data_IF_321878935885
#
_entry.id   IF_321878935885
#
_cell.length_a   1.000
_cell.length_b   1.000
_cell.length_c   1.000
_cell.angle_alpha   90.00
_cell.angle_beta   90.00
_cell.angle_gamma   90.00
#
_symmetry.space_group_name_H-M   'P 1'
#
loop_
_entity.id
_entity.type
_entity.pdbx_description
1 polymer ?
#
# COMPACT_ATOMS: atom_id res chain seq x y z
N UNK A 1 24.08 -9.11 18.37
CA UNK A 1 24.00 -9.39 17.09
C UNK A 1 24.22 -7.71 16.81
N UNK A 2 25.58 -7.23 16.17
CA UNK A 2 25.94 -6.02 15.84
C UNK A 2 25.36 -5.37 14.75
N UNK A 3 24.58 -4.90 14.58
CA UNK A 3 23.55 -4.12 13.42
C UNK A 3 25.03 -3.51 12.42
N UNK A 4 25.20 -3.62 11.18
CA UNK A 4 25.80 -3.62 9.96
C UNK A 4 25.79 -1.71 10.45
N UNK A 5 27.36 -1.08 10.62
CA UNK A 5 27.15 0.21 10.02
C UNK A 5 27.47 0.05 8.90
N UNK A 6 26.80 1.08 7.71
CA UNK A 6 27.29 1.10 5.82
C UNK A 6 27.67 2.25 6.34
N UNK A 7 28.53 2.44 5.49
CA UNK A 7 29.75 4.25 5.64
C UNK A 7 29.13 4.82 4.75
N UNK A 8 28.27 5.49 5.63
CA UNK A 8 27.72 6.71 5.48
C UNK A 8 28.51 7.86 4.51
N UNK A 9 28.09 8.22 3.62
CA UNK A 9 28.77 9.45 3.45
C UNK A 9 27.55 10.26 4.26
N UNK A 10 27.92 10.92 5.05
CA UNK A 10 27.36 11.39 5.95
C UNK A 10 25.88 12.49 5.81
N UNK A 11 25.31 11.70 5.72
CA UNK A 11 23.87 12.19 5.06
C UNK A 11 23.22 12.71 6.91
N UNK A 12 23.31 13.66 7.22
CA UNK A 12 22.86 13.92 8.84
C UNK A 12 21.71 13.06 9.11
N UNK A 13 21.80 12.70 9.99
CA UNK A 13 20.79 11.76 11.10
C UNK A 13 19.15 12.76 10.83
N UNK A 14 19.24 14.04 11.09
CA UNK A 14 18.36 14.90 10.67
C UNK A 14 17.60 15.28 9.15
N UNK A 15 16.56 15.56 8.89
CA UNK A 15 15.84 15.93 8.18
C UNK A 15 15.61 17.39 8.30
N UNK A 16 16.21 17.58 6.43
CA UNK A 16 16.63 19.32 5.92
C UNK A 16 15.38 20.19 6.13
N UNK A 17 14.66 19.73 5.69
CA UNK A 17 13.48 20.61 6.18
C UNK A 17 13.55 21.68 7.34
N UNK A 18 13.19 22.96 6.64
CA UNK A 18 12.67 23.38 7.85
C UNK A 18 11.50 24.44 7.96
N UNK A 19 10.91 24.02 9.16
CA UNK A 19 9.58 24.90 9.14
C UNK A 19 9.50 26.68 9.28
N UNK A 20 8.28 27.44 8.35
CA UNK A 20 9.09 28.79 8.35
C UNK A 20 7.42 28.76 9.30
N UNK A 21 8.36 30.29 10.20
CA UNK A 21 7.22 30.92 11.31
C UNK A 21 6.42 31.76 10.51
N UNK A 22 5.22 32.34 11.27
CA UNK A 22 4.29 33.78 10.68
C UNK A 22 5.42 34.44 10.57
N UNK A 23 6.07 35.12 10.82
CA UNK A 23 7.28 36.25 11.29
C UNK A 23 7.71 36.18 9.92
N UNK A 24 8.15 35.54 9.18
CA UNK A 24 8.92 34.42 8.05
C UNK A 24 8.29 34.91 7.00
N UNK A 25 6.83 35.17 7.14
CA UNK A 25 6.37 35.06 5.88
C UNK A 25 5.45 36.48 5.71
N UNK A 26 5.65 37.39 7.40
CA UNK A 26 5.12 38.80 6.95
C UNK A 26 6.73 39.66 6.64
N UNK A 27 7.55 38.71 7.03
CA UNK A 27 8.95 39.52 6.47
C UNK A 27 8.76 39.38 4.90
N UNK A 28 8.39 38.36 4.10
CA UNK A 28 8.53 37.89 2.81
C UNK A 28 7.09 39.22 2.31
N UNK A 29 5.79 39.10 3.13
CA UNK A 29 5.19 40.62 2.90
C UNK A 29 5.57 42.11 2.67
N UNK A 30 6.54 42.02 3.58
CA UNK A 30 7.29 43.42 4.15
C UNK A 30 7.98 43.20 2.55
N UNK A 31 8.88 42.50 2.40
CA UNK A 31 9.44 42.81 1.12
C UNK A 31 8.89 42.93 -0.35
N UNK A 32 7.69 41.98 -0.62
CA UNK A 32 6.90 42.09 -1.78
C UNK A 32 6.36 43.50 -2.12
N UNK A 33 5.63 44.08 -0.93
CA UNK A 33 4.97 45.05 -0.70
C UNK A 33 5.76 46.17 -0.53
N UNK A 34 5.34 47.24 -1.27
CA UNK A 34 5.77 48.88 -1.10
C UNK A 34 5.21 49.27 0.59
N UNK A 35 6.57 49.61 1.02
CA UNK A 35 6.69 50.05 2.76
C UNK A 35 5.05 50.69 2.91
N UNK A 36 5.28 52.09 1.72
CA UNK A 36 4.22 53.38 1.48
C UNK A 36 2.57 52.43 1.74
N UNK A 37 2.80 51.36 1.10
CA UNK A 37 1.26 50.58 1.49
C UNK A 37 1.05 49.68 3.04
N UNK A 38 2.02 49.07 3.32
CA UNK A 38 1.86 48.12 4.68
C UNK A 38 1.96 48.64 5.54
N UNK A 39 2.80 50.04 5.67
CA UNK A 39 3.70 49.85 7.01
C UNK A 39 2.16 51.06 7.65
N UNK A 40 1.13 51.65 6.93
CA UNK A 40 -0.14 52.66 7.37
C UNK A 40 -1.30 51.60 7.88
N UNK A 41 -0.94 50.21 7.31
CA UNK A 41 -1.48 49.12 7.94
C UNK A 41 -1.21 47.78 9.11
N UNK A 42 -0.37 48.45 9.41
CA UNK A 42 0.33 47.80 10.90
C UNK A 42 0.40 48.46 11.53
N UNK A 43 0.50 50.36 11.63
CA UNK A 43 -0.27 50.77 12.61
C UNK A 43 -1.71 51.29 13.05
N UNK A 44 -2.67 51.54 12.45
CA UNK A 44 -3.71 51.81 12.50
C UNK A 44 -4.60 50.24 13.09
N UNK A 45 -5.39 50.33 14.01
CA UNK A 45 -6.12 49.21 14.03
C UNK A 45 -6.96 49.34 13.27
N UNK A 46 -7.35 48.04 12.87
CA UNK A 46 -8.95 47.60 11.86
C UNK A 46 -8.41 48.10 10.19
N UNK A 47 -6.95 48.42 9.83
CA UNK A 47 -6.56 48.28 8.59
C UNK A 47 -6.37 47.87 7.64
N UNK A 48 -6.79 46.39 7.75
CA UNK A 48 -6.74 45.79 6.95
C UNK A 48 -5.35 44.76 7.44
N UNK A 49 -4.47 45.05 8.77
CA UNK A 49 -3.06 44.26 8.25
C UNK A 49 -3.39 42.88 8.72
N UNK A 50 -4.37 42.31 9.64
CA UNK A 50 -4.92 41.10 10.04
C UNK A 50 -4.89 40.32 9.27
N UNK A 51 -5.36 40.40 7.67
CA UNK A 51 -5.62 39.86 6.85
C UNK A 51 -4.14 38.88 6.59
N UNK A 52 -3.09 39.81 6.26
CA UNK A 52 -2.02 39.61 6.16
C UNK A 52 -1.18 38.50 7.51
N UNK A 53 -1.70 38.98 8.31
CA UNK A 53 -1.43 38.15 9.71
C UNK A 53 -1.96 36.79 9.77
N UNK A 54 -3.31 36.73 9.31
CA UNK A 54 -4.08 35.14 8.94
C UNK A 54 -3.56 34.44 7.76
N UNK A 55 -2.97 35.14 6.45
CA UNK A 55 -2.51 34.88 5.53
C UNK A 55 -0.74 33.74 5.53
N UNK A 56 -0.31 35.05 6.56
CA UNK A 56 1.22 34.18 7.31
C UNK A 56 0.91 33.03 8.02
N UNK A 57 -0.14 33.13 9.03
CA UNK A 57 -0.46 32.18 9.92
C UNK A 57 -1.13 30.66 9.21
N UNK A 58 -1.13 31.23 7.65
CA UNK A 58 -1.54 29.67 7.11
C UNK A 58 -0.75 29.39 6.24
N UNK A 59 0.47 29.94 5.88
CA UNK A 59 1.48 30.18 5.45
C UNK A 59 2.15 29.17 6.41
N UNK A 60 2.43 29.58 7.64
CA UNK A 60 3.49 28.42 8.60
C UNK A 60 2.93 27.44 8.52
N UNK A 61 1.41 27.12 8.82
CA UNK A 61 0.77 25.75 8.95
C UNK A 61 1.24 24.86 7.62
N UNK A 62 1.23 25.72 6.46
CA UNK A 62 1.62 24.95 4.97
C UNK A 62 2.80 24.38 5.15
N UNK A 63 4.04 25.44 5.60
CA UNK A 63 5.13 25.14 5.96
C UNK A 63 5.60 24.07 6.53
N UNK A 64 4.91 24.20 7.95
CA UNK A 64 4.79 22.98 8.78
C UNK A 64 4.00 21.74 8.53
N UNK A 65 3.57 21.59 7.50
CA UNK A 65 2.63 20.48 6.37
C UNK A 65 3.95 19.41 5.60
N UNK A 66 4.55 20.75 5.12
CA UNK A 66 5.60 20.41 3.89
C UNK A 66 7.04 19.52 4.67
N UNK A 67 7.31 20.68 5.70
CA UNK A 67 8.17 20.06 6.47
C UNK A 67 7.88 18.78 7.25
N UNK A 68 6.75 18.26 7.38
CA UNK A 68 6.66 16.96 7.69
C UNK A 68 6.27 16.16 7.37
N UNK A 69 5.36 16.32 5.81
CA UNK A 69 5.73 15.05 4.80
C UNK A 69 6.86 15.23 4.51
N UNK A 70 8.16 15.75 4.10
CA UNK A 70 9.69 15.37 3.56
C UNK A 70 10.22 14.79 4.89
N UNK A 71 10.06 15.04 5.83
CA UNK A 71 10.46 14.22 7.04
C UNK A 71 10.09 13.38 7.45
N UNK A 72 8.59 12.95 6.71
CA UNK A 72 7.95 11.63 6.59
C UNK A 72 7.72 10.85 5.34
N UNK A 73 8.15 11.18 4.47
CA UNK A 73 8.65 10.25 3.24
C UNK A 73 9.54 9.60 2.97
N UNK A 74 10.44 9.71 3.78
CA UNK A 74 11.75 9.02 3.82
C UNK A 74 12.04 8.10 5.47
N UNK A 75 11.98 6.40 4.46
CA UNK A 75 12.07 5.43 5.80
C UNK A 75 13.68 5.86 6.52
N UNK A 76 14.39 6.58 5.72
CA UNK A 76 15.42 7.41 6.84
C UNK A 76 15.26 8.13 7.83
N UNK A 77 14.47 9.34 7.78
CA UNK A 77 14.03 10.39 8.95
C UNK A 77 12.58 10.25 9.33
N UNK A 78 11.68 9.33 8.75
CA UNK A 78 10.25 9.29 9.01
C UNK A 78 10.37 8.84 10.45
N UNK A 79 9.24 9.62 11.30
CA UNK A 79 9.24 9.18 12.82
C UNK A 79 8.31 8.17 13.10
N UNK A 80 7.92 7.59 13.98
CA UNK A 80 7.29 6.59 14.93
C UNK A 80 6.19 7.42 15.48
N UNK A 81 5.21 6.51 15.67
CA UNK A 81 3.55 7.30 16.46
C UNK A 81 4.21 7.25 17.81
N UNK A 82 3.46 8.82 18.27
CA UNK A 82 3.39 9.22 19.58
C UNK A 82 2.35 10.09 20.05
N UNK A 83 1.48 9.66 20.80
CA UNK A 83 0.44 9.78 21.22
C UNK A 83 0.36 11.30 22.05
N UNK A 84 -0.45 12.41 21.34
CA UNK A 84 -0.38 13.48 22.46
C UNK A 84 -0.82 13.49 23.92
N UNK A 85 0.09 14.37 24.90
CA UNK A 85 -0.64 14.23 26.21
C UNK A 85 -0.69 15.49 26.70
N UNK A 86 -1.24 16.01 27.58
CA UNK A 86 -1.79 17.19 28.33
C UNK A 86 -2.35 17.10 29.48
N UNK A 87 -3.06 18.25 30.04
CA UNK A 87 -3.86 18.23 30.96
C UNK A 87 -4.98 18.92 30.56
N UNK A 88 -5.97 18.36 31.09
CA UNK A 88 -7.75 18.93 31.36
C UNK A 88 -7.99 19.59 32.74
N UNK A 89 -9.01 20.13 33.04
CA UNK A 89 -9.74 20.86 33.88
C UNK A 89 -11.06 20.43 34.33
N UNK A 90 -11.62 19.28 35.53
CA UNK A 90 -12.71 19.73 35.65
C UNK A 90 -13.01 20.33 36.63
N UNK A 91 -14.88 20.65 36.12
CA UNK A 91 -15.28 21.74 37.08
C UNK A 91 -16.68 21.12 37.03
N UNK A 92 -17.34 21.87 37.96
CA UNK A 92 -19.15 21.69 37.95
C UNK A 92 -19.47 22.81 38.78
N UNK A 93 -20.78 23.37 38.50
CA UNK A 93 -21.48 24.48 38.64
C UNK A 93 -21.87 24.43 40.31
N UNK A 94 -22.51 23.67 40.56
CA UNK A 94 -22.92 23.31 42.17
C UNK A 94 -22.13 21.94 42.96
N UNK A 95 -22.33 22.15 44.01
CA UNK A 95 -22.10 21.12 45.03
C UNK A 95 -23.23 19.66 45.39
N UNK A 96 -24.45 20.07 44.28
CA UNK A 96 -25.83 19.86 44.77
C UNK A 96 -25.43 18.32 44.76
N UNK A 97 -24.75 17.07 44.04
CA UNK A 97 -24.71 16.00 43.98
C UNK A 97 -23.63 15.76 44.88
N UNK A 98 -23.06 16.17 45.63
CA UNK A 98 -22.25 15.87 46.66
C UNK A 98 -20.90 15.36 46.20
N UNK A 99 -20.45 14.32 46.82
CA UNK A 99 -18.99 13.48 46.49
C UNK A 99 -19.03 12.97 45.94
N UNK A 100 -18.56 13.08 44.19
CA UNK A 100 -18.59 12.34 43.31
C UNK A 100 -16.80 12.17 42.77
N UNK A 101 -16.80 11.12 42.33
CA UNK A 101 -15.28 10.40 41.68
C UNK A 101 -15.23 10.46 39.98
N UNK A 102 -14.68 11.17 38.96
CA UNK A 102 -14.54 11.06 37.88
C UNK A 102 -13.37 10.24 37.53
N UNK A 103 -13.70 8.72 37.52
CA UNK A 103 -12.82 7.52 37.20
C UNK A 103 -11.56 7.93 36.01
N UNK A 104 -10.75 7.31 35.85
CA UNK A 104 -9.89 7.54 35.08
C UNK A 104 -10.45 6.73 33.68
N UNK A 105 -10.36 7.09 32.39
CA UNK A 105 -10.66 6.12 31.50
C UNK A 105 -12.08 6.75 30.82
N UNK A 106 -12.39 7.45 31.40
CA UNK A 106 -13.38 9.00 31.03
C UNK A 106 -12.88 9.56 29.96
N UNK A 107 -13.64 9.43 28.87
CA UNK A 107 -13.35 10.34 27.40
C UNK A 107 -13.45 11.56 26.91
N UNK A 108 -12.45 12.15 26.93
CA UNK A 108 -12.81 14.10 26.47
C UNK A 108 -12.54 14.31 25.20
N UNK A 109 -13.17 14.90 24.74
CA UNK A 109 -13.18 15.44 23.00
C UNK A 109 -13.17 16.69 22.74
N UNK A 110 -12.94 16.92 21.49
CA UNK A 110 -12.68 17.96 21.18
C UNK A 110 -13.74 18.79 19.89
N UNK A 111 -15.20 19.64 20.55
CA UNK A 111 -16.58 19.50 19.57
C UNK A 111 -16.16 20.19 18.20
N UNK A 112 -14.93 20.63 17.87
CA UNK A 112 -14.73 21.03 16.41
C UNK A 112 -14.18 20.15 15.50
N UNK A 113 -13.59 18.62 16.18
CA UNK A 113 -12.75 18.17 15.49
C UNK A 113 -12.95 16.48 15.62
N UNK A 114 -13.63 16.05 17.03
CA UNK A 114 -14.06 15.06 17.20
C UNK A 114 -12.68 14.33 17.59
N UNK A 115 -11.55 14.69 18.26
CA UNK A 115 -10.63 14.05 18.65
C UNK A 115 -10.55 13.89 20.38
N UNK A 116 -10.54 12.37 20.27
CA UNK A 116 -10.76 11.63 21.77
C UNK A 116 -9.39 11.83 22.70
N UNK A 117 -9.66 12.20 23.54
CA UNK A 117 -8.58 11.47 24.72
C UNK A 117 -9.08 10.86 25.99
N UNK A 118 -8.24 10.26 26.48
CA UNK A 118 -8.38 9.14 28.27
C UNK A 118 -8.00 10.34 28.98
N UNK A 119 -8.47 9.95 29.91
CA UNK A 119 -8.07 10.34 31.51
C UNK A 119 -7.33 9.43 32.13
N UNK A 120 -6.16 9.30 32.61
CA UNK A 120 -5.25 8.68 32.88
C UNK A 120 -5.32 8.21 34.36
N UNK A 121 -5.95 9.45 35.43
CA UNK A 121 -6.54 9.29 36.71
C UNK A 121 -7.72 9.62 37.31
N UNK A 122 -7.76 9.44 38.65
CA UNK A 122 -9.11 9.75 38.66
C UNK A 122 -9.38 10.88 39.61
N UNK A 123 -10.31 11.71 39.01
CA UNK A 123 -10.64 12.86 39.63
C UNK A 123 -11.92 12.73 40.97
N UNK A 124 -11.45 13.39 42.19
CA UNK A 124 -12.06 13.35 43.45
C UNK A 124 -12.58 14.87 43.48
N UNK A 125 -14.10 14.92 43.58
CA UNK A 125 -14.70 15.21 44.03
C UNK A 125 -15.64 15.53 45.17
N UNK A 126 -14.31 16.51 46.44
CA UNK A 126 -15.29 16.30 47.23
C UNK A 126 -16.75 16.77 47.29
N UNK A 127 -17.34 16.51 48.96
CA UNK A 127 -18.65 17.00 48.71
C UNK A 127 -18.95 18.45 49.04
N UNK A 128 -18.55 19.45 48.98
CA UNK A 128 -18.23 20.60 48.53
C UNK A 128 -17.47 21.08 47.61
N UNK A 129 -16.79 20.29 47.13
CA UNK A 129 -15.50 20.65 45.71
C UNK A 129 -16.15 21.07 44.65
N UNK A 130 -15.83 22.15 43.97
CA UNK A 130 -16.69 22.39 42.72
C UNK A 130 -15.41 22.75 41.81
N UNK A 131 -14.08 22.52 41.79
CA UNK A 131 -13.21 22.42 40.72
C UNK A 131 -12.53 24.01 40.70
N UNK A 132 -11.25 24.31 39.43
CA UNK A 132 -11.17 23.09 38.96
C UNK A 132 -9.96 22.34 39.80
N UNK A 133 -10.77 21.42 38.77
CA UNK A 133 -9.22 20.17 39.39
C UNK A 133 -8.77 19.85 37.90
N UNK A 134 -7.39 19.57 37.78
CA UNK A 134 -6.48 19.18 37.14
C UNK A 134 -6.33 17.71 36.64
N UNK A 135 -6.42 17.39 35.91
CA UNK A 135 -6.02 15.35 35.46
C UNK A 135 -5.16 15.52 34.37
N UNK A 136 -4.26 14.52 33.99
CA UNK A 136 -3.17 14.31 32.78
C UNK A 136 -4.57 13.49 32.03
N UNK A 137 -4.13 13.48 30.74
CA UNK A 137 -4.90 13.10 29.32
C UNK A 137 -4.06 12.69 28.87
N UNK A 138 -4.17 11.63 27.51
CA UNK A 138 -3.42 11.30 26.36
C UNK A 138 -4.18 10.96 25.46
N UNK A 139 -4.19 10.99 24.38
CA UNK A 139 -4.59 10.88 22.88
C UNK A 139 -4.89 9.44 22.81
N UNK A 140 -6.19 9.03 22.55
CA UNK A 140 -6.56 7.61 22.38
C UNK A 140 -5.80 7.21 20.42
N UNK A 141 -5.87 7.65 19.63
CA UNK A 141 -4.56 7.72 18.68
C UNK A 141 -2.92 8.87 18.59
N UNK A 142 -1.96 8.26 17.37
CA UNK A 142 -1.18 8.65 17.22
C UNK A 142 -1.06 9.48 16.52
N UNK A 143 -0.68 10.74 16.39
CA UNK A 143 -0.57 12.25 15.03
C UNK A 143 -0.39 13.44 15.99
N UNK A 144 0.07 14.34 14.68
CA UNK A 144 0.21 15.19 14.98
C UNK A 144 -1.08 16.60 15.31
N UNK A 145 -2.02 15.52 14.90
CA UNK A 145 -3.46 16.54 14.59
C UNK A 145 -3.92 16.62 16.54
N UNK A 146 -3.71 15.63 17.25
CA UNK A 146 -3.54 15.74 18.50
C UNK A 146 -3.16 16.25 19.59
N UNK A 147 -2.32 17.22 18.86
CA UNK A 147 -1.80 18.49 19.33
C UNK A 147 -2.31 19.77 20.01
N UNK A 148 -3.53 19.76 19.88
CA UNK A 148 -4.87 21.06 19.98
C UNK A 148 -4.76 21.81 21.22
N UNK A 149 -5.00 23.26 20.27
CA UNK A 149 -4.00 24.60 21.69
C UNK A 149 -5.15 24.41 22.60
N UNK A 150 -4.87 24.42 23.61
CA UNK A 150 -4.87 25.33 24.89
C UNK A 150 -5.88 26.58 25.14
N UNK A 151 -6.32 27.18 26.25
CA UNK A 151 -6.79 28.54 25.96
C UNK A 151 -5.95 29.51 25.85
N UNK A 152 -6.34 30.84 25.13
CA UNK A 152 -5.57 31.70 24.71
C UNK A 152 -6.56 33.05 24.86
N UNK A 153 -5.36 34.10 25.43
CA UNK A 153 -6.00 35.40 25.82
C UNK A 153 -5.33 36.25 24.43
N UNK A 154 -6.34 37.11 23.82
CA UNK A 154 -5.65 37.54 22.96
C UNK A 154 -4.91 39.30 23.63
N UNK A 155 -4.46 39.80 22.00
CA UNK A 155 -3.94 41.29 22.49
C UNK A 155 -4.98 42.02 22.90
N UNK A 156 -6.41 41.79 22.60
CA UNK A 156 -7.73 42.50 22.95
C UNK A 156 -8.41 42.08 24.26
N UNK A 157 -7.44 41.29 24.76
CA UNK A 157 -8.13 41.28 26.28
C UNK A 157 -9.21 39.83 26.01
N UNK A 158 -9.31 39.37 24.95
CA UNK A 158 -10.73 38.07 24.94
C UNK A 158 -9.72 37.15 25.31
N UNK A 159 -10.65 36.08 26.04
CA UNK A 159 -10.08 34.61 25.70
C UNK A 159 -10.75 33.35 25.42
N UNK A 160 -9.94 32.81 24.03
CA UNK A 160 -10.64 31.65 23.60
C UNK A 160 -10.33 30.25 24.31
N UNK A 161 -11.23 30.34 24.07
CA UNK A 161 -11.46 28.55 25.14
C UNK A 161 -10.57 27.76 24.03
N UNK A 162 -10.05 26.67 25.06
CA UNK A 162 -9.41 25.42 24.56
C UNK A 162 -10.11 24.90 23.78
N UNK A 163 -9.23 23.60 22.71
CA UNK A 163 -9.98 22.88 21.71
C UNK A 163 -10.56 21.77 22.22
N UNK A 164 -10.23 21.35 23.76
CA UNK A 164 -11.48 20.35 24.33
C UNK A 164 -11.91 20.64 25.12
N UNK A 165 -12.87 20.83 25.03
CA UNK A 165 -14.65 21.78 25.58
C UNK A 165 -15.32 20.80 25.77
N UNK A 166 -15.64 19.61 25.84
CA UNK A 166 -16.42 18.50 25.43
C UNK A 166 -15.99 17.15 26.58
N UNK A 167 -17.33 16.59 27.41
CA UNK A 167 -17.24 14.99 27.67
C UNK A 167 -18.08 14.42 26.81
N UNK A 168 -16.96 13.22 26.53
CA UNK A 168 -17.70 12.21 25.26
C UNK A 168 -18.45 11.26 25.84
N UNK A 169 -17.53 10.60 26.89
CA UNK A 169 -17.59 9.64 28.18
C UNK A 169 -17.32 9.75 29.30
N UNK A 170 -17.98 9.99 30.21
CA UNK A 170 -17.90 10.45 31.80
C UNK A 170 -17.87 9.03 32.09
N UNK A 171 -16.93 8.40 33.13
CA UNK A 171 -17.46 7.51 33.64
C UNK A 171 -17.53 8.15 35.54
N UNK A 172 -18.11 7.85 36.30
CA UNK A 172 -18.43 8.40 37.76
C UNK A 172 -18.47 6.82 38.73
N UNK A 173 -18.44 7.26 40.06
CA UNK A 173 -18.49 6.75 41.24
C UNK A 173 -18.93 7.98 42.21
N UNK A 174 -20.85 7.52 42.11
CA UNK A 174 -21.57 6.70 42.04
C UNK A 174 -21.68 6.55 40.52
N UNK A 175 -22.23 5.66 39.54
CA UNK A 175 -22.86 6.20 38.69
C UNK A 175 -23.76 7.30 38.73
N UNK A 176 -23.47 7.90 37.28
CA UNK A 176 -24.43 9.02 37.02
C UNK A 176 -24.60 9.82 38.66
N UNK A 177 -23.23 9.88 38.67
CA UNK A 177 -23.61 10.86 40.06
C UNK A 177 -23.49 12.52 39.87
N UNK A 178 -22.57 12.61 39.43
CA UNK A 178 -22.70 14.55 38.99
C UNK A 178 -22.89 14.47 37.18
N UNK A 179 -23.98 14.81 36.36
CA UNK A 179 -23.57 15.22 34.79
C UNK A 179 -23.59 16.50 34.87
N UNK A 180 -23.66 17.25 35.67
CA UNK A 180 -23.37 18.76 35.32
C UNK A 180 -21.51 19.24 35.21
N UNK A 181 -21.00 18.11 35.26
CA UNK A 181 -19.66 18.35 35.36
C UNK A 181 -18.96 18.48 33.65
N UNK A 182 -18.33 20.09 33.98
CA UNK A 182 -18.04 20.51 32.71
C UNK A 182 -16.06 20.11 32.69
N UNK A 183 -15.65 19.89 31.25
CA UNK A 183 -14.03 20.00 30.91
C UNK A 183 -13.65 21.39 30.11
N UNK A 184 -12.36 21.65 30.68
CA UNK A 184 -11.87 22.94 29.74
C UNK A 184 -10.69 22.10 29.99
N UNK A 185 -9.49 23.04 28.67
CA UNK A 185 -8.30 22.65 28.35
C UNK A 185 -7.48 24.10 28.68
N UNK A 186 -6.86 24.41 29.33
CA UNK A 186 -6.09 25.31 29.52
C UNK A 186 -4.59 25.72 29.43
N UNK A 187 -4.09 24.29 28.96
CA UNK A 187 -2.69 24.10 28.29
C UNK A 187 -2.96 23.09 27.14
N UNK A 188 -1.83 23.76 26.02
CA UNK A 188 -1.48 23.01 24.63
C UNK A 188 -1.48 21.29 25.32
N UNK A 189 -2.20 20.50 24.35
CA UNK A 189 -1.32 19.33 24.34
C UNK A 189 -0.45 19.04 23.49
N UNK A 190 0.83 18.45 24.02
CA UNK A 190 1.94 18.19 22.63
C UNK A 190 2.08 16.52 22.87
N UNK A 191 3.55 16.84 22.23
CA UNK A 191 4.04 15.43 21.58
C UNK A 191 3.52 14.21 20.84
N UNK A 192 2.07 14.54 20.25
CA UNK A 192 1.82 14.00 19.31
C UNK A 192 2.85 13.91 18.06
N UNK A 193 2.84 12.74 17.33
CA UNK A 193 3.77 12.66 16.26
C UNK A 193 2.66 11.62 15.35
N UNK A 194 2.80 11.64 14.20
CA UNK A 194 2.52 10.93 13.14
C UNK A 194 3.21 9.14 13.11
N UNK A 195 2.46 8.24 12.93
CA UNK A 195 2.87 6.47 12.75
C UNK A 195 3.75 6.67 11.35
N UNK A 196 4.12 7.76 10.92
CA UNK A 196 5.05 7.89 9.35
C UNK A 196 6.00 6.32 8.93
N UNK A 197 6.42 6.16 9.77
CA UNK A 197 7.59 5.37 9.75
C UNK A 197 7.16 3.85 9.66
N UNK A 198 5.91 3.79 10.63
CA UNK A 198 4.86 2.56 10.71
C UNK A 198 4.14 2.30 9.38
N UNK A 199 3.41 3.22 8.79
CA UNK A 199 3.17 3.29 7.33
C UNK A 199 3.66 3.02 6.25
N UNK A 200 5.11 3.55 6.49
CA UNK A 200 5.88 3.03 5.44
C UNK A 200 6.19 1.45 5.56
N UNK A 201 6.57 0.98 6.56
CA UNK A 201 6.74 -0.53 7.36
C UNK A 201 5.61 -1.19 6.25
N UNK A 202 3.90 -0.70 6.71
CA UNK A 202 3.21 -1.72 6.26
C UNK A 202 2.77 -1.65 4.98
N UNK A 203 3.59 -0.36 4.08
CA UNK A 203 3.19 -0.52 2.98
C UNK A 203 4.52 -1.24 1.88
N UNK A 204 5.23 -1.55 2.65
CA UNK A 204 6.20 -3.20 2.72
C UNK A 204 5.86 -4.08 3.38
N UNK A 205 4.91 -4.38 3.84
CA UNK A 205 4.40 -5.54 4.20
C UNK A 205 5.42 -5.89 5.87
N UNK A 206 5.93 -4.81 6.45
CA UNK A 206 6.78 -5.12 7.33
C UNK A 206 6.48 -3.87 8.82
N UNK A 207 5.64 -4.80 9.76
CA UNK A 207 5.25 -4.40 11.00
C UNK A 207 6.50 -4.35 12.02
N UNK A 208 6.34 -3.49 13.21
CA UNK A 208 7.18 -3.08 13.90
C UNK A 208 7.13 -4.29 14.95
N UNK A 209 8.45 -5.39 15.28
CA UNK A 209 8.54 -6.06 16.35
C UNK A 209 7.54 -5.44 18.06
N UNK A 210 6.87 -6.32 18.95
CA UNK A 210 7.43 -6.05 20.69
C UNK A 210 8.44 -5.62 20.60
N UNK A 211 8.87 -4.75 21.45
CA UNK A 211 10.07 -3.95 22.25
C UNK A 211 11.45 -3.53 20.59
N UNK A 212 11.17 -3.70 19.69
CA UNK A 212 11.87 -3.51 18.88
C UNK A 212 12.43 -1.98 18.65
N UNK A 213 13.56 -1.98 18.65
CA UNK A 213 14.31 -0.46 18.75
C UNK A 213 14.11 0.11 17.32
N UNK A 214 13.46 1.35 17.61
CA UNK A 214 13.45 2.00 15.82
C UNK A 214 14.18 2.03 15.48
N UNK A 215 15.43 2.34 15.27
CA UNK A 215 16.92 2.16 14.36
C UNK A 215 16.44 0.47 13.80
N UNK A 216 16.47 -0.27 14.69
CA UNK A 216 16.54 -1.51 14.03
C UNK A 216 15.07 -2.20 13.16
N UNK A 217 13.79 -1.43 13.36
CA UNK A 217 12.54 -1.26 12.60
C UNK A 217 12.89 -0.27 11.38
N UNK A 218 13.65 0.54 11.93
CA UNK A 218 14.27 1.44 10.30
C UNK A 218 15.30 0.69 9.60
N UNK A 219 16.04 -0.09 9.92
CA UNK A 219 16.51 -0.87 9.49
C UNK A 219 15.93 -1.84 8.47
N UNK A 220 15.07 -2.32 8.77
CA UNK A 220 14.15 -3.71 8.14
C UNK A 220 13.85 -2.93 7.34
N UNK A 221 13.10 -1.99 7.52
CA UNK A 221 12.29 -1.37 6.35
C UNK A 221 12.59 -0.76 4.95
N UNK A 222 14.00 -0.04 5.42
CA UNK A 222 14.84 0.00 4.24
C UNK A 222 15.86 -1.03 3.53
N UNK A 223 16.19 -1.87 4.27
CA UNK A 223 16.88 -3.05 3.89
C UNK A 223 16.33 -4.11 3.14
N UNK A 224 14.92 -4.47 3.54
CA UNK A 224 13.71 -5.18 2.42
C UNK A 224 14.57 -5.05 1.03
N UNK A 225 15.13 -5.67 0.47
CA UNK A 225 15.04 -5.50 -0.84
C UNK A 225 13.93 -6.27 -1.78
N UNK A 226 12.92 -6.12 -1.43
CA UNK A 226 11.61 -6.90 -1.82
C UNK A 226 10.53 -6.06 -2.89
N UNK A 227 11.49 -6.23 -3.96
CA UNK A 227 11.05 -5.51 -5.11
C UNK A 227 11.58 -6.47 -6.00
N UNK A 228 12.68 -7.07 -5.81
CA UNK A 228 13.87 -7.88 -6.74
C UNK A 228 14.05 -9.23 -5.97
N UNK A 229 13.66 -10.01 -4.66
CA UNK A 229 13.72 -11.00 -4.17
C UNK A 229 12.53 -11.78 -5.11
N UNK A 230 13.35 -13.43 -5.20
CA UNK A 230 12.71 -14.45 -5.36
C UNK A 230 11.18 -14.68 -4.81
N UNK A 231 11.08 -14.09 -3.27
CA UNK A 231 9.73 -14.52 -2.53
C UNK A 231 9.14 -13.06 -2.58
N UNK A 232 9.60 -12.15 -3.14
CA UNK A 232 8.90 -10.82 -4.06
C UNK A 232 8.06 -10.83 -5.63
N UNK A 233 8.97 -11.58 -6.24
CA UNK A 233 8.63 -12.36 -7.55
C UNK A 233 7.18 -13.33 -7.87
N UNK A 234 7.30 -14.19 -6.72
CA UNK A 234 6.10 -15.21 -6.24
C UNK A 234 5.10 -14.63 -6.05
N UNK A 235 5.32 -13.42 -4.92
CA UNK A 235 3.97 -12.93 -4.48
C UNK A 235 3.13 -11.75 -5.09
N UNK A 236 4.28 -11.09 -6.08
CA UNK A 236 3.55 -10.59 -7.26
C UNK A 236 2.80 -11.07 -8.25
N UNK A 237 3.35 -12.22 -8.72
CA UNK A 237 2.50 -13.29 -9.70
C UNK A 237 1.36 -13.83 -8.99
N UNK A 238 1.26 -14.36 -7.39
CA UNK A 238 0.11 -14.81 -7.06
C UNK A 238 -0.64 -13.90 -6.70
N UNK A 239 -0.37 -12.72 -6.44
CA UNK A 239 -1.43 -11.88 -6.52
C UNK A 239 -2.59 -11.71 -7.80
N UNK A 240 -1.57 -11.62 -9.08
CA UNK A 240 -2.42 -11.74 -10.34
C UNK A 240 -3.18 -12.76 -10.68
N UNK A 241 -2.71 -13.92 -9.99
CA UNK A 241 -3.09 -15.37 -10.36
C UNK A 241 -4.33 -16.06 -9.58
N UNK A 242 -4.21 -15.60 -8.23
CA UNK A 242 -4.98 -15.89 -7.01
C UNK A 242 -6.64 -15.63 -7.58
N UNK A 243 -6.98 -14.26 -8.30
CA UNK A 243 -8.05 -13.79 -8.69
C UNK A 243 -8.58 -14.97 -10.03
N UNK A 244 -7.71 -15.44 -10.31
CA UNK A 244 -8.42 -16.28 -11.75
C UNK A 244 -8.20 -17.72 -11.42
N UNK A 245 -7.97 -18.19 -9.72
CA UNK A 245 -7.86 -19.46 -9.57
C UNK A 245 -6.87 -20.39 -10.40
N UNK A 246 -5.68 -19.34 -10.78
CA UNK A 246 -4.94 -19.88 -11.41
C UNK A 246 -3.14 -20.11 -10.52
N UNK A 247 -2.88 -21.54 -11.18
CA UNK A 247 -1.40 -22.18 -10.62
C UNK A 247 -0.27 -21.38 -11.05
N UNK A 248 1.03 -21.53 -10.64
CA UNK A 248 1.88 -21.24 -11.45
C UNK A 248 2.99 -22.27 -10.85
N UNK A 249 4.50 -22.51 -11.86
CA UNK A 249 5.75 -22.54 -11.59
C UNK A 249 6.57 -21.97 -11.48
N UNK A 250 7.57 -21.38 -10.60
CA UNK A 250 8.64 -20.45 -10.95
C UNK A 250 9.98 -22.03 -10.83
N UNK A 251 10.63 -21.19 -12.35
CA UNK A 251 11.93 -22.27 -12.87
C UNK A 251 12.67 -21.49 -13.00
N UNK A 252 13.88 -21.83 -12.50
CA UNK A 252 15.15 -21.39 -12.73
C UNK A 252 16.08 -22.09 -13.89
N UNK A 253 16.81 -21.51 -14.11
CA UNK A 253 17.64 -22.01 -15.95
C UNK A 253 18.45 -23.02 -15.65
N UNK A 254 18.51 -23.53 -14.24
CA UNK A 254 19.73 -24.55 -14.05
C UNK A 254 18.55 -26.03 -13.38
N UNK A 255 17.41 -25.63 -13.45
CA UNK A 255 16.12 -26.86 -12.90
C UNK A 255 16.40 -27.69 -13.84
N UNK A 256 16.03 -28.56 -13.59
CA UNK A 256 16.22 -30.25 -14.24
C UNK A 256 14.73 -29.97 -15.42
N UNK A 257 13.85 -29.38 -14.42
CA UNK A 257 12.40 -29.18 -14.98
C UNK A 257 12.16 -28.37 -16.46
N UNK A 258 13.12 -27.52 -16.70
CA UNK A 258 13.19 -26.90 -18.35
C UNK A 258 14.07 -27.38 -19.01
N UNK A 259 15.17 -27.78 -18.10
CA UNK A 259 16.56 -28.35 -19.60
C UNK A 259 17.14 -29.52 -18.72
N UNK A 260 16.64 -30.67 -19.96
CA UNK A 260 17.22 -32.37 -19.56
C UNK A 260 18.46 -32.06 -20.88
N UNK A 261 19.68 -33.09 -20.63
CA UNK A 261 20.69 -33.30 -21.61
C UNK A 261 20.07 -34.20 -22.63
N UNK A 262 20.80 -33.62 -23.28
CA UNK A 262 20.68 -34.94 -25.04
C UNK A 262 21.50 -35.83 -24.78
N UNK A 263 20.99 -36.91 -24.75
CA UNK A 263 21.69 -38.09 -25.26
C UNK A 263 21.07 -38.86 -26.40
N UNK A 264 22.30 -38.96 -27.27
CA UNK A 264 21.75 -39.45 -28.76
C UNK A 264 20.57 -40.92 -28.65
N UNK A 265 20.18 -40.83 -29.21
CA UNK A 265 19.34 -42.46 -29.40
C UNK A 265 20.25 -43.73 -29.68
N UNK A 266 20.03 -44.64 -28.40
CA UNK A 266 21.13 -45.83 -28.80
C UNK A 266 20.63 -46.98 -28.62
N UNK A 267 20.22 -47.84 -29.42
CA UNK A 267 19.70 -49.40 -29.68
C UNK A 267 20.10 -49.85 -28.14
N UNK A 268 20.44 -49.66 -27.47
CA UNK A 268 21.33 -50.89 -26.38
C UNK A 268 21.53 -49.12 -25.01
N UNK A 269 20.46 -49.71 -23.53
CA UNK A 269 20.44 -48.89 -22.35
C UNK A 269 22.27 -49.07 -22.04
N UNK A 270 22.29 -48.07 -21.72
CA UNK A 270 23.58 -47.40 -21.25
C UNK A 270 24.95 -47.26 -22.33
N UNK A 271 24.70 -47.69 -23.18
CA UNK A 271 25.87 -47.55 -24.48
C UNK A 271 26.10 -46.39 -25.13
N UNK A 272 26.55 -45.60 -25.58
CA UNK A 272 26.36 -44.59 -26.73
C UNK A 272 26.74 -44.79 -28.29
N UNK A 273 25.63 -44.76 -28.83
CA UNK A 273 26.05 -45.63 -30.00
C UNK A 273 25.94 -44.41 -31.15
N UNK A 274 26.95 -44.52 -32.40
CA UNK A 274 27.21 -43.55 -33.37
C UNK A 274 26.18 -43.62 -34.79
N UNK A 275 25.48 -44.70 -34.92
CA UNK A 275 25.44 -45.32 -35.72
C UNK A 275 23.93 -44.13 -36.79
N UNK A 276 24.12 -44.02 -37.46
CA UNK A 276 23.18 -42.86 -38.67
C UNK A 276 21.95 -43.59 -38.99
N UNK A 277 21.26 -44.67 -38.23
CA UNK A 277 19.95 -44.82 -38.00
C UNK A 277 19.14 -45.26 -36.92
N UNK A 278 18.35 -44.01 -36.91
CA UNK A 278 17.28 -44.09 -35.68
C UNK A 278 16.39 -45.11 -36.00
N UNK A 279 16.10 -45.70 -34.28
CA UNK A 279 15.26 -47.04 -33.72
C UNK A 279 14.13 -47.32 -34.31
N UNK A 280 12.96 -48.30 -34.40
CA UNK A 280 11.58 -47.54 -34.88
C UNK A 280 10.89 -47.38 -34.15
N UNK A 281 11.31 -47.16 -32.57
CA UNK A 281 10.49 -47.08 -31.50
C UNK A 281 9.44 -45.62 -31.02
N UNK A 282 8.33 -45.72 -30.45
CA UNK A 282 7.25 -44.53 -30.43
C UNK A 282 8.35 -43.70 -29.98
N UNK A 283 8.91 -42.77 -30.61
CA UNK A 283 9.85 -41.26 -29.73
C UNK A 283 8.75 -40.85 -29.14
N UNK A 284 9.23 -40.50 -27.37
CA UNK A 284 8.77 -39.86 -26.70
C UNK A 284 9.48 -38.32 -27.22
N UNK A 285 8.54 -37.54 -27.84
CA UNK A 285 9.07 -36.29 -27.74
C UNK A 285 9.31 -35.29 -26.48
N UNK A 286 9.32 -35.94 -25.62
CA UNK A 286 9.19 -34.78 -24.35
C UNK A 286 10.54 -35.52 -23.25
N UNK A 287 10.82 -36.99 -23.30
CA UNK A 287 12.07 -37.63 -22.51
C UNK A 287 12.89 -37.25 -23.36
N UNK A 288 14.30 -37.41 -23.10
CA UNK A 288 15.79 -37.08 -23.28
C UNK A 288 16.54 -38.22 -22.87
N UNK A 289 15.85 -38.79 -21.57
CA UNK A 289 16.91 -39.98 -21.43
C UNK A 289 15.67 -40.79 -20.51
N UNK A 290 16.36 -42.03 -21.48
CA UNK A 290 15.62 -42.87 -21.99
C UNK A 290 15.53 -43.75 -20.10
N UNK A 291 16.44 -43.76 -18.99
CA UNK A 291 16.50 -44.33 -18.30
C UNK A 291 16.51 -43.36 -16.56
N UNK A 292 15.83 -42.20 -16.73
CA UNK A 292 15.59 -40.86 -15.33
C UNK A 292 14.75 -41.78 -14.66
N UNK A 293 15.20 -42.47 -13.43
CA UNK A 293 14.18 -42.95 -13.02
C UNK A 293 12.91 -42.08 -11.86
N UNK A 294 13.19 -40.53 -11.96
CA UNK A 294 12.48 -39.67 -11.54
C UNK A 294 11.17 -39.45 -12.62
N UNK A 295 9.89 -39.02 -11.60
CA UNK A 295 9.14 -38.78 -12.40
C UNK A 295 8.98 -38.08 -12.95
N UNK A 296 8.07 -37.55 -14.67
CA UNK A 296 8.40 -36.67 -16.05
C UNK A 296 7.33 -35.35 -15.39
N UNK A 297 8.17 -34.57 -15.30
CA UNK A 297 7.62 -33.39 -15.62
C UNK A 297 6.67 -33.04 -16.66
N UNK A 298 5.73 -32.62 -16.98
CA UNK A 298 4.53 -32.45 -17.41
C UNK A 298 4.94 -30.97 -18.58
N UNK A 299 5.86 -30.66 -18.27
CA UNK A 299 6.48 -29.30 -19.13
C UNK A 299 7.64 -29.41 -20.38
N UNK A 300 7.36 -29.14 -21.49
CA UNK A 300 7.85 -28.78 -22.24
C UNK A 300 9.22 -28.35 -22.25
N UNK A 301 10.34 -29.52 -22.70
CA UNK A 301 11.86 -28.90 -22.39
C UNK A 301 12.43 -27.94 -23.77
N UNK A 302 13.17 -26.84 -23.28
CA UNK A 302 13.85 -26.17 -24.23
C UNK A 302 15.58 -25.80 -23.77
N UNK A 303 15.70 -25.06 -25.28
CA UNK A 303 17.03 -25.14 -25.12
C UNK A 303 17.17 -23.62 -24.65
N UNK A 304 18.39 -23.70 -24.07
CA UNK A 304 19.05 -22.26 -23.81
C UNK A 304 20.67 -21.96 -24.16
N UNK A 305 20.77 -20.88 -24.88
CA UNK A 305 21.68 -19.99 -24.84
C UNK A 305 22.65 -19.81 -23.83
N UNK A 306 24.24 -19.70 -23.80
CA UNK A 306 25.00 -18.74 -22.89
C UNK A 306 24.01 -17.67 -22.37
N UNK A 307 23.50 -16.84 -22.67
CA UNK A 307 22.91 -15.76 -22.09
C UNK A 307 21.81 -16.15 -21.46
N UNK A 308 20.75 -16.54 -21.99
CA UNK A 308 19.60 -17.34 -21.23
C UNK A 308 19.81 -17.83 -20.12
N UNK A 309 20.86 -18.97 -19.79
CA UNK A 309 21.48 -19.58 -18.49
C UNK A 309 22.26 -18.87 -17.56
N UNK A 310 22.30 -17.66 -17.76
CA UNK A 310 23.22 -16.37 -17.07
C UNK A 310 22.28 -16.23 -16.35
N UNK A 311 20.95 -15.74 -16.92
CA UNK A 311 20.55 -14.12 -16.21
C UNK A 311 19.15 -14.55 -16.58
N UNK A 312 17.95 -15.61 -16.56
CA UNK A 312 16.87 -15.80 -16.80
C UNK A 312 15.94 -16.56 -15.73
N UNK A 313 14.73 -15.85 -15.48
CA UNK A 313 14.45 -16.98 -14.35
C UNK A 313 12.64 -17.19 -15.54
N UNK A 314 12.19 -18.19 -15.18
CA UNK A 314 10.59 -18.74 -16.03
C UNK A 314 9.57 -18.41 -14.88
N UNK A 315 8.80 -17.85 -14.93
CA UNK A 315 7.07 -18.24 -14.66
C UNK A 315 6.16 -19.01 -15.64
N UNK A 316 6.31 -20.42 -15.31
CA UNK A 316 5.32 -21.18 -15.90
C UNK A 316 3.97 -20.84 -15.17
N UNK A 317 2.47 -20.40 -16.08
CA UNK A 317 1.39 -20.47 -16.11
C UNK A 317 0.21 -21.71 -16.53
N UNK A 318 -0.44 -22.12 -15.81
CA UNK A 318 -1.11 -23.10 -16.38
C UNK A 318 -2.16 -22.40 -17.86
N UNK A 319 -1.51 -23.40 -18.70
CA UNK A 319 -2.77 -23.13 -20.03
C UNK A 319 -3.90 -23.41 -20.05
N UNK A 320 -4.88 -22.20 -19.70
CA UNK A 320 -6.59 -22.73 -19.78
C UNK A 320 -7.24 -22.36 -20.95
N UNK A 321 -8.28 -22.95 -21.05
CA UNK A 321 -8.88 -22.68 -22.49
C UNK A 321 -10.46 -22.55 -21.19
N UNK A 322 -10.67 -20.67 -20.96
CA UNK A 322 -11.75 -20.58 -20.10
C UNK A 322 -12.36 -20.03 -21.31
N UNK A 323 -12.11 -19.50 -21.89
CA UNK A 323 -13.13 -18.96 -23.42
C UNK A 323 -12.19 -18.79 -24.63
N UNK A 324 -12.74 -19.93 -25.29
CA UNK A 324 -12.53 -19.77 -26.82
C UNK A 324 -13.38 -18.42 -27.21
N UNK A 325 -12.57 -17.59 -28.36
CA UNK A 325 -13.12 -16.06 -28.82
C UNK A 325 -13.24 -16.58 -30.58
N UNK A 326 -13.89 -17.91 -30.73
CA UNK A 326 -13.96 -18.38 -32.40
C UNK A 326 -15.13 -17.85 -32.91
N UNK A 327 -14.88 -17.34 -33.96
CA UNK A 327 -16.40 -17.20 -34.87
C UNK A 327 -17.15 -18.11 -35.00
N UNK A 328 -16.62 -19.72 -34.90
CA UNK A 328 -17.82 -20.92 -34.99
C UNK A 328 -18.41 -20.63 -33.74
N UNK A 329 -18.12 -20.42 -32.28
CA UNK A 329 -18.81 -20.54 -31.03
C UNK A 329 -19.36 -19.46 -30.65
N UNK A 330 -18.89 -18.25 -30.98
CA UNK A 330 -19.37 -16.87 -30.14
C UNK A 330 -20.25 -15.98 -31.27
N UNK A 331 -21.09 -17.33 -32.32
CA UNK A 331 -22.10 -15.92 -32.66
C UNK A 331 -23.10 -16.28 -32.12
N UNK A 332 -23.86 -14.75 -31.37
CA UNK A 332 -24.93 -14.62 -31.03
C UNK A 332 -26.11 -15.06 -31.38
N UNK A 333 -26.49 -15.81 -32.47
CA UNK A 333 -27.69 -16.35 -33.19
C UNK A 333 -28.16 -17.42 -32.21
N UNK A 334 -29.52 -17.19 -32.25
CA UNK A 334 -30.46 -17.96 -31.04
C UNK A 334 -31.25 -18.74 -32.25
N UNK A 335 -31.87 -18.81 -33.21
CA UNK A 335 -32.74 -19.41 -34.25
C UNK A 335 -31.84 -19.26 -35.48
N UNK A 336 -32.11 -20.43 -36.55
CA UNK A 336 -31.63 -20.62 -37.37
C UNK A 336 -31.64 -19.17 -38.62
N UNK A 337 -32.33 -18.03 -38.65
CA UNK A 337 -31.97 -17.09 -39.17
C UNK A 337 -31.18 -16.12 -38.69
N UNK A 338 -30.73 -16.39 -37.55
CA UNK A 338 -29.85 -15.32 -37.26
C UNK A 338 -28.34 -15.58 -37.81
N UNK A 339 -28.22 -16.97 -37.73
CA UNK A 339 -26.76 -17.62 -38.14
C UNK A 339 -26.93 -17.38 -40.06
N UNK A 340 -27.14 -16.79 -40.82
CA UNK A 340 -27.20 -16.09 -41.82
C UNK A 340 -27.25 -14.50 -41.85
N UNK A 341 -25.81 -14.01 -42.80
CA UNK A 341 -25.54 -12.57 -42.76
C UNK A 341 -26.79 -11.96 -43.40
N UNK A 342 -27.45 -10.99 -43.32
CA UNK A 342 -28.93 -10.61 -43.45
C UNK A 342 -28.36 -9.36 -44.95
N UNK A 343 -27.84 -9.39 -45.73
CA UNK A 343 -26.80 -8.57 -46.45
C UNK A 343 -26.41 -9.73 -47.49
N UNK A 344 -25.66 -10.57 -47.35
CA UNK A 344 -25.36 -11.66 -48.39
C UNK A 344 -26.20 -12.91 -48.27
N UNK A 345 -26.98 -13.60 -47.25
CA UNK A 345 -27.51 -14.38 -47.08
C UNK A 345 -26.21 -16.03 -46.88
N UNK A 346 -25.66 -15.62 -46.40
CA UNK A 346 -24.40 -16.49 -46.23
C UNK A 346 -24.93 -16.87 -44.84
N UNK A 347 -24.27 -18.59 -44.73
CA UNK A 347 -24.21 -18.94 -43.42
C UNK A 347 -22.93 -18.32 -42.63
N UNK A 348 -22.88 -18.18 -41.26
CA UNK A 348 -21.48 -17.74 -40.66
C UNK A 348 -21.57 -18.73 -39.45
N UNK A 349 -20.27 -18.72 -38.27
CA UNK A 349 -20.36 -19.55 -37.13
C UNK A 349 -19.57 -20.73 -37.81
N UNK A 350 -20.01 -21.11 -38.54
CA UNK A 350 -19.66 -22.85 -39.33
C UNK A 350 -18.43 -22.85 -39.28
N UNK A 351 -17.89 -23.94 -38.23
CA UNK A 351 -17.02 -24.88 -38.34
C UNK A 351 -15.62 -25.10 -39.34
N UNK A 352 -14.81 -24.56 -39.62
CA UNK A 352 -14.16 -25.04 -40.99
C UNK A 352 -13.86 -26.60 -40.76
N UNK A 353 -14.10 -27.35 -39.90
CA UNK A 353 -13.82 -28.47 -39.98
C UNK A 353 -15.15 -29.74 -40.22
N UNK A 354 -16.18 -28.72 -39.95
CA UNK A 354 -17.40 -29.35 -40.33
C UNK A 354 -18.15 -29.04 -40.94
N UNK A 355 -17.89 -28.34 -42.41
CA UNK A 355 -18.72 -28.12 -43.44
C UNK A 355 -18.84 -29.47 -44.13
N UNK A 356 -20.70 -29.69 -44.03
CA UNK A 356 -20.97 -30.79 -45.24
C UNK A 356 -20.38 -30.68 -46.40
N UNK A 357 -20.07 -31.57 -47.17
CA UNK A 357 -19.26 -31.89 -48.71
C UNK A 357 -20.02 -31.68 -49.38
N UNK A 358 -21.37 -31.54 -49.10
CA UNK A 358 -22.60 -31.01 -50.01
C UNK A 358 -23.12 -29.45 -50.14
N UNK A 359 -22.33 -28.82 -49.28
CA UNK A 359 -22.79 -27.45 -48.88
C UNK A 359 -21.80 -26.57 -49.87
N UNK A 360 -22.81 -25.34 -50.47
CA UNK A 360 -22.33 -24.32 -51.46
C UNK A 360 -20.88 -23.80 -50.70
N UNK A 361 -19.60 -23.64 -51.11
CA UNK A 361 -18.64 -23.02 -50.55
C UNK A 361 -18.70 -21.44 -50.89
N UNK A 362 -19.94 -21.15 -51.96
CA UNK A 362 -19.96 -19.38 -51.76
C UNK A 362 -21.10 -19.31 -51.18
N UNK A 363 -22.01 -19.88 -50.08
CA UNK A 363 -22.98 -19.76 -49.24
C UNK A 363 -22.46 -19.89 -47.28
N UNK A 364 -21.47 -20.15 -47.55
CA UNK A 364 -20.82 -20.46 -46.04
C UNK A 364 -19.28 -19.33 -45.99
N UNK A 365 -19.45 -18.76 -44.31
CA UNK A 365 -17.97 -18.43 -44.03
C UNK A 365 -17.52 -19.32 -43.32
N UNK A 366 -16.39 -19.66 -43.89
CA UNK A 366 -15.49 -20.84 -42.94
C UNK A 366 -15.18 -19.76 -41.48
N UNK A 367 -15.20 -20.29 -40.26
CA UNK A 367 -14.51 -19.85 -39.16
C UNK A 367 -13.97 -21.36 -38.75
N UNK A 368 -12.64 -20.98 -38.25
CA UNK A 368 -11.31 -21.80 -37.82
C UNK A 368 -11.39 -21.06 -35.79
N UNK A 369 -11.03 -22.41 -35.03
CA UNK A 369 -10.82 -22.08 -34.16
C UNK A 369 -9.80 -21.03 -34.34
N UNK A 370 -10.06 -19.93 -32.88
CA UNK A 370 -9.12 -19.45 -33.07
C UNK A 370 -8.42 -19.93 -31.81
N UNK A 371 -6.85 -20.22 -31.79
CA UNK A 371 -6.28 -20.73 -30.59
C UNK A 371 -6.52 -19.76 -29.33
N UNK A 372 -7.03 -18.74 -28.95
CA UNK A 372 -6.42 -16.95 -28.20
C UNK A 372 -7.47 -17.13 -27.26
N UNK A 373 -7.18 -17.42 -25.85
CA UNK A 373 -7.87 -17.42 -24.57
C UNK A 373 -6.92 -15.97 -24.33
N UNK A 374 -8.43 -14.67 -24.40
CA UNK A 374 -8.22 -13.35 -24.29
C UNK A 374 -7.62 -12.93 -22.93
N UNK A 375 -8.31 -13.76 -21.86
CA UNK A 375 -8.07 -14.04 -20.34
C UNK A 375 -6.65 -13.92 -19.87
N UNK A 376 -6.63 -15.33 -20.67
CA UNK A 376 -5.08 -15.99 -20.49
C UNK A 376 -4.32 -15.48 -20.70
N UNK A 377 -4.15 -14.84 -22.13
CA UNK A 377 -3.07 -13.62 -22.82
C UNK A 377 -3.56 -12.42 -21.78
N UNK A 378 -4.01 -12.00 -21.43
CA UNK A 378 -4.12 -10.27 -20.65
C UNK A 378 -3.35 -10.77 -19.67
N UNK A 379 -3.62 -11.89 -18.80
CA UNK A 379 -2.85 -12.50 -17.61
C UNK A 379 -1.41 -13.03 -17.71
N UNK A 380 -0.97 -13.18 -18.30
CA UNK A 380 0.40 -13.44 -19.08
C UNK A 380 0.77 -12.22 -19.34
N UNK A 381 0.69 -11.17 -20.14
CA UNK A 381 0.73 -9.76 -20.15
C UNK A 381 1.01 -8.88 -19.18
N UNK A 382 0.29 -8.83 -18.03
CA UNK A 382 0.25 -8.66 -16.94
C UNK A 382 1.22 -8.82 -15.56
N UNK A 383 1.57 -10.13 -15.84
CA UNK A 383 2.89 -11.29 -15.55
C UNK A 383 3.85 -10.07 -15.65
N UNK A 384 3.82 -10.52 -17.76
CA UNK A 384 5.28 -10.35 -18.21
C UNK A 384 5.45 -8.68 -18.04
N UNK A 385 4.63 -7.83 -17.87
CA UNK A 385 5.05 -6.49 -17.68
C UNK A 385 5.12 -6.09 -15.93
N UNK A 386 4.54 -6.79 -15.16
CA UNK A 386 5.07 -6.33 -13.90
C UNK A 386 6.53 -7.28 -13.14
N UNK A 387 6.55 -8.55 -14.14
CA UNK A 387 7.76 -9.25 -13.78
C UNK A 387 9.17 -8.00 -14.10
N UNK A 388 8.82 -7.47 -15.58
CA UNK A 388 9.72 -6.30 -15.80
C UNK A 388 10.30 -5.13 -15.80
N UNK A 389 9.14 -4.72 -14.79
CA UNK A 389 9.73 -3.35 -13.02
C UNK A 389 9.80 -4.24 -12.43
N UNK A 390 10.07 -5.30 -11.80
CA UNK A 390 10.03 -5.76 -10.26
C UNK A 390 11.56 -6.44 -10.37
N UNK A 391 12.23 -7.04 -11.33
CA UNK A 391 13.16 -7.81 -11.92
C UNK A 391 14.41 -7.02 -11.39
N UNK A 392 15.54 -7.77 -11.51
CA UNK A 392 17.00 -7.14 -11.38
C UNK A 392 17.52 -6.76 -12.96
N UNK A 393 17.95 -5.36 -13.32
CA UNK A 393 18.47 -5.00 -14.48
C UNK A 393 19.42 -6.30 -14.63
N UNK A 394 19.39 -6.76 -15.67
CA UNK A 394 20.42 -7.54 -16.45
C UNK A 394 19.95 -8.84 -16.37
N UNK A 395 18.17 -9.11 -15.99
CA UNK A 395 17.58 -10.40 -15.52
C UNK A 395 16.71 -10.24 -16.77
N UNK A 396 16.55 -11.18 -17.44
CA UNK A 396 15.67 -11.68 -18.18
C UNK A 396 13.95 -12.53 -17.67
N UNK A 397 13.30 -11.87 -17.85
CA UNK A 397 11.97 -12.70 -17.00
C UNK A 397 11.23 -12.98 -18.02
N UNK A 398 10.99 -14.42 -17.94
CA UNK A 398 9.65 -14.78 -19.50
C UNK A 398 8.32 -15.93 -18.86
N UNK A 399 7.32 -15.52 -19.08
CA UNK A 399 6.27 -15.95 -18.94
C UNK A 399 5.96 -17.08 -19.90
N UNK A 400 6.17 -18.71 -19.38
CA UNK A 400 5.55 -19.88 -20.19
C UNK A 400 3.76 -20.35 -20.27
N UNK A 401 3.09 -20.38 -21.15
CA UNK A 401 2.15 -21.34 -21.32
C UNK A 401 2.46 -22.28 -21.34
N UNK A 402 2.09 -23.17 -20.43
CA UNK A 402 2.34 -24.99 -20.42
C UNK A 402 1.18 -25.61 -19.49
N UNK A 403 0.91 -26.98 -19.55
CA UNK A 403 0.06 -27.59 -18.86
C UNK A 403 0.53 -28.00 -17.31
N UNK A 404 0.37 -27.51 -16.47
CA UNK A 404 0.54 -27.72 -15.17
C UNK A 404 0.22 -28.78 -14.85
#
# INVERSE_FOLDING_TARGET
>A
MAIPVFPGGGSPDTCDATPNDQDHFLDVIDKVFPPEYVEPMKVRTNAGYENFQSAAKVGERLSLAVNRTECGALAIYAPVGVRASGLVEFSRPTFGAGAVTVKAGTIVTTSSGGRDFITQQDVVFGGAALGPLSVAIEAIAEGYEWNVPGEITTPAGEVLEGSIDTTKSLIMDPPFGDPTIIVKQKVDTTGGVSPMLEGLGKDRGVTRKPNEAVEAFRFRVRTLPDTVSPGAILRAVSAILDDYGLTFKAIETFELSLQTVYDGPSPNAGTPTFTPTLPPAPYDSNLFAYDDPRPEDPLTNIYFDLSEVRGAFYIVIQRLTLFDVGMAYDDPGITPADFKDPTTGRQRGTSAYDIPITADPALVYPAAYDGFDVRTATAATSIQETLDEIKAMGVKAVVLLQRL
#
